data_IF_712641797166
#
_entry.id   IF_712641797166
#
_cell.length_a   1.000
_cell.length_b   1.000
_cell.length_c   1.000
_cell.angle_alpha   90.00
_cell.angle_beta   90.00
_cell.angle_gamma   90.00
#
_symmetry.space_group_name_H-M   'P 1'
#
loop_
_entity.id
_entity.type
_entity.pdbx_description
1 polymer ?
#
# COMPACT_ATOMS: atom_id res chain seq x y z
N UNK A 1 1.85 2.33 7.79
CA UNK A 1 0.66 2.35 7.96
C UNK A 1 0.38 3.11 9.66
N UNK A 2 -0.28 3.90 9.93
CA UNK A 2 -0.30 4.43 11.38
C UNK A 2 -1.76 4.56 11.67
N UNK A 3 -1.93 5.03 13.04
CA UNK A 3 -3.03 4.52 13.46
C UNK A 3 -3.09 5.96 14.46
N UNK A 4 -4.56 6.43 14.56
CA UNK A 4 -5.36 7.67 15.09
C UNK A 4 -6.62 7.59 15.67
N UNK A 5 -5.99 8.31 16.53
CA UNK A 5 -7.82 8.40 18.02
C UNK A 5 -8.15 9.30 17.65
N UNK A 6 -9.79 9.29 17.63
CA UNK A 6 -10.55 10.47 17.08
C UNK A 6 -10.46 11.49 18.74
N UNK A 7 -9.84 11.14 19.99
CA UNK A 7 -10.04 11.75 20.68
C UNK A 7 -8.74 12.89 20.59
N UNK A 8 -7.45 12.18 19.49
CA UNK A 8 -6.88 13.17 19.84
C UNK A 8 -6.06 13.72 18.29
N UNK A 9 -6.68 13.32 17.24
CA UNK A 9 -7.18 13.85 16.15
C UNK A 9 -6.73 15.38 15.72
N UNK A 10 -7.49 15.86 16.63
CA UNK A 10 -7.41 17.26 16.25
C UNK A 10 -5.79 17.77 16.35
N UNK A 11 -4.80 17.42 18.06
CA UNK A 11 -3.38 17.27 18.10
C UNK A 11 -2.71 16.63 16.83
N UNK A 12 -3.34 16.00 15.88
CA UNK A 12 -2.23 14.94 15.67
C UNK A 12 -2.67 15.19 13.80
N UNK A 13 -3.46 16.34 13.45
CA UNK A 13 -3.42 16.55 12.02
C UNK A 13 -2.93 16.33 11.40
N UNK A 14 -1.96 17.65 11.32
CA UNK A 14 -0.55 17.91 10.67
C UNK A 14 0.11 16.55 10.61
N UNK A 15 0.54 15.27 11.55
CA UNK A 15 0.81 14.22 10.95
C UNK A 15 0.23 13.57 10.12
N UNK A 16 -1.21 13.23 10.22
CA UNK A 16 -2.30 12.56 9.94
C UNK A 16 -2.48 13.20 8.03
N UNK A 17 -1.87 14.80 7.52
CA UNK A 17 -1.90 15.30 6.65
C UNK A 17 -0.47 14.87 6.07
N UNK A 18 0.66 14.84 7.03
CA UNK A 18 1.74 14.26 6.04
C UNK A 18 1.90 13.04 5.85
N UNK A 19 1.77 12.24 6.22
CA UNK A 19 1.82 10.81 6.23
C UNK A 19 0.77 10.70 5.00
N UNK A 20 -0.57 11.37 4.30
CA UNK A 20 -0.99 11.22 2.95
C UNK A 20 -0.31 11.82 2.05
N UNK A 21 0.24 13.06 2.53
CA UNK A 21 1.04 13.80 1.26
C UNK A 21 2.51 13.12 0.96
N UNK A 22 2.76 11.61 1.63
CA UNK A 22 4.08 10.77 1.39
C UNK A 22 3.61 10.06 0.84
N UNK A 23 1.96 9.77 0.73
CA UNK A 23 1.62 8.27 0.20
C UNK A 23 1.40 7.16 1.13
N UNK A 24 1.14 7.89 2.18
CA UNK A 24 1.09 6.96 3.77
C UNK A 24 -0.36 6.45 3.99
N UNK A 25 -0.59 5.35 4.24
CA UNK A 25 -2.23 5.27 4.78
C UNK A 25 -1.93 5.23 6.02
N UNK A 26 -3.19 5.83 6.61
CA UNK A 26 -3.42 6.04 8.19
C UNK A 26 -4.88 5.46 8.61
N UNK A 27 -5.13 4.74 9.72
CA UNK A 27 -6.27 4.44 10.36
C UNK A 27 -6.77 5.28 11.18
N UNK A 28 -7.73 5.82 11.42
CA UNK A 28 -8.61 6.72 12.40
C UNK A 28 -9.66 5.55 13.12
N UNK A 29 -9.47 5.49 14.17
CA UNK A 29 -10.12 4.75 15.28
C UNK A 29 -10.84 5.59 16.56
N UNK A 30 -11.81 5.21 17.26
CA UNK A 30 -12.75 5.34 18.24
C UNK A 30 -12.28 4.47 18.96
N UNK A 31 -12.51 4.36 20.37
CA UNK A 31 -11.85 3.37 21.46
C UNK A 31 -11.54 2.39 20.97
N UNK A 32 -10.56 2.10 20.15
CA UNK A 32 -10.08 1.30 19.45
C UNK A 32 -10.65 0.40 18.34
N UNK A 33 -11.68 0.65 17.84
CA UNK A 33 -12.81 0.50 16.77
C UNK A 33 -12.41 1.17 15.19
N UNK A 34 -11.96 0.66 13.90
CA UNK A 34 -11.80 1.49 12.75
C UNK A 34 -12.79 2.34 12.63
N UNK A 35 -12.77 3.24 12.34
CA UNK A 35 -13.44 4.64 12.09
C UNK A 35 -13.98 4.58 10.71
N UNK A 36 -12.46 5.11 10.18
CA UNK A 36 -12.03 5.74 8.74
C UNK A 36 -10.86 5.21 8.79
N UNK A 37 -10.40 5.40 7.24
CA UNK A 37 -8.95 5.02 6.41
C UNK A 37 -8.94 6.29 5.81
N UNK A 38 -7.64 6.80 5.80
CA UNK A 38 -7.23 7.98 5.46
C UNK A 38 -6.19 7.19 4.10
N UNK A 39 -6.98 7.58 2.87
CA UNK A 39 -6.34 7.40 1.97
C UNK A 39 -5.98 8.55 1.10
N UNK A 40 -4.57 8.49 0.79
CA UNK A 40 -3.94 9.65 -0.17
C UNK A 40 -4.69 9.92 -1.52
N UNK A 41 -4.95 11.31 -1.52
CA UNK A 41 -5.84 11.23 -2.89
C UNK A 41 -4.87 11.93 -4.13
N UNK A 42 -4.60 10.70 -4.79
CA UNK A 42 -3.46 10.58 -5.77
C UNK A 42 -4.09 10.04 -7.10
N UNK A 43 -3.29 9.64 -8.26
CA UNK A 43 -3.49 9.39 -9.65
C UNK A 43 -3.97 7.97 -9.66
N UNK A 44 -3.48 7.09 -8.50
CA UNK A 44 -3.59 6.11 -8.44
C UNK A 44 -5.02 5.12 -7.76
N UNK A 45 -5.82 6.16 -7.21
CA UNK A 45 -6.65 6.60 -6.27
C UNK A 45 -7.97 7.07 -7.41
N UNK A 46 -7.76 7.79 -8.34
CA UNK A 46 -8.28 8.50 -9.15
C UNK A 46 -8.40 7.37 -10.44
N UNK A 47 -7.41 6.80 -11.01
CA UNK A 47 -7.40 5.81 -12.32
C UNK A 47 -7.93 4.51 -11.63
N UNK A 48 -7.60 4.26 -10.70
CA UNK A 48 -7.96 2.40 -10.43
C UNK A 48 -8.68 2.22 -9.39
N UNK A 49 -9.30 3.41 -8.53
CA UNK A 49 -10.21 3.17 -7.74
C UNK A 49 -9.80 2.45 -6.07
N UNK A 50 -10.74 2.86 -5.10
CA UNK A 50 -10.37 2.82 -3.62
C UNK A 50 -9.79 1.46 -3.66
N UNK A 51 -10.07 0.95 -4.23
CA UNK A 51 -9.94 -1.12 -3.75
C UNK A 51 -8.70 -1.37 -4.16
N UNK A 52 -8.34 -1.05 -5.34
CA UNK A 52 -7.35 -1.03 -6.09
C UNK A 52 -6.07 -0.39 -5.59
N UNK A 53 -6.22 0.74 -5.07
CA UNK A 53 -5.44 1.77 -5.13
C UNK A 53 -4.83 1.02 -3.21
N UNK A 54 -5.97 0.92 -2.82
CA UNK A 54 -5.66 0.50 -1.46
C UNK A 54 -4.65 -0.63 -1.62
N UNK A 55 -5.06 -1.61 -2.64
CA UNK A 55 -4.30 -2.67 -2.28
C UNK A 55 -2.90 -2.64 -3.03
N UNK A 56 -3.06 -1.86 -3.87
CA UNK A 56 -1.17 -1.40 -4.53
C UNK A 56 -0.38 -0.77 -3.01
N UNK A 57 -0.88 0.03 -2.57
CA UNK A 57 -0.26 0.75 -1.27
C UNK A 57 0.53 -0.19 -0.21
N UNK A 58 -0.74 -1.51 0.20
CA UNK A 58 -0.64 -2.62 1.08
C UNK A 58 0.59 -3.47 0.60
N UNK A 59 0.63 -4.08 -1.06
CA UNK A 59 1.29 -4.26 -1.62
C UNK A 59 3.07 -3.96 -1.46
N UNK A 60 3.14 -2.73 -1.50
CA UNK A 60 3.97 -1.24 -1.79
C UNK A 60 4.83 -1.60 -0.34
N UNK A 61 4.16 -1.16 0.71
CA UNK A 61 4.47 -1.58 2.13
C UNK A 61 4.40 -3.11 2.80
N UNK A 62 4.41 -3.99 1.69
CA UNK A 62 5.17 -5.58 1.90
C UNK A 62 3.99 -5.50 3.31
N UNK A 63 2.78 -5.59 3.43
CA UNK A 63 2.01 -5.75 4.50
C UNK A 63 1.71 -6.43 3.81
N UNK A 64 0.93 -6.89 2.98
CA UNK A 64 0.13 -8.11 1.96
C UNK A 64 1.06 -8.52 1.00
N UNK A 65 0.93 -10.26 0.84
CA UNK A 65 2.01 -10.81 -0.42
C UNK A 65 0.36 -10.06 -1.87
N UNK A 66 1.36 -10.42 -2.87
CA UNK A 66 0.98 -10.34 -4.28
C UNK A 66 -0.46 -10.81 -4.36
N UNK A 67 -0.56 -12.11 -3.63
CA UNK A 67 -1.82 -12.68 -3.54
C UNK A 67 -3.05 -12.28 -3.29
N UNK A 68 -2.76 -11.48 -2.25
CA UNK A 68 -3.51 -11.35 -0.63
C UNK A 68 -4.42 -9.54 -1.34
N UNK A 69 -3.26 -9.02 -1.99
CA UNK A 69 -3.12 -7.75 -2.54
C UNK A 69 -4.26 -7.67 -3.49
N UNK A 70 -3.78 -8.43 -4.67
CA UNK A 70 -5.13 -9.27 -6.21
C UNK A 70 -5.87 -9.77 -5.24
N UNK A 71 -6.35 -9.94 -4.51
CA UNK A 71 -7.72 -10.48 -3.63
C UNK A 71 -8.48 -9.56 -3.20
N UNK A 72 -8.02 -8.38 -2.68
CA UNK A 72 -8.41 -7.07 -2.24
C UNK A 72 -8.98 -6.42 -3.12
N UNK A 73 -8.37 -6.17 -4.07
CA UNK A 73 -8.73 -5.33 -5.16
C UNK A 73 -9.85 -5.81 -6.21
N UNK A 74 -10.33 -7.58 -6.23
CA UNK A 74 -10.98 -8.19 -7.12
C UNK A 74 -10.47 -8.27 -7.98
N UNK A 75 -9.12 -8.62 -8.33
CA UNK A 75 -8.40 -8.50 -9.66
C UNK A 75 -7.78 -10.07 -9.47
N UNK A 76 -7.50 -10.77 -10.74
CA UNK A 76 -6.60 -12.36 -10.97
C UNK A 76 -5.37 -11.63 -10.28
N UNK A 77 -4.32 -12.17 -10.27
CA UNK A 77 -3.03 -11.64 -9.65
C UNK A 77 -2.76 -11.10 -10.96
N UNK A 78 -2.09 -11.85 -12.17
CA UNK A 78 -1.85 -11.13 -13.57
C UNK A 78 -2.33 -9.48 -13.43
N UNK A 79 -4.01 -9.29 -13.57
CA UNK A 79 -4.13 -7.93 -13.90
C UNK A 79 -3.69 -6.95 -13.02
N UNK A 80 -3.81 -7.19 -11.87
CA UNK A 80 -3.38 -6.73 -10.46
C UNK A 80 -1.66 -6.65 -10.57
N UNK A 81 -0.74 -7.73 -11.06
CA UNK A 81 0.42 -6.70 -12.02
C UNK A 81 -0.02 -5.68 -12.89
N UNK A 82 -0.75 -5.76 -13.34
CA UNK A 82 -0.63 -4.71 -14.49
C UNK A 82 -0.92 -3.33 -14.10
N UNK A 83 -1.27 -3.45 -12.82
CA UNK A 83 -1.77 -2.33 -12.21
C UNK A 83 -0.43 -1.62 -11.72
N UNK A 84 0.49 -2.37 -10.56
CA UNK A 84 1.46 -2.35 -10.30
C UNK A 84 2.55 -1.38 -10.69
N UNK A 85 3.00 -2.19 -12.62
CA UNK A 85 3.26 -1.53 -13.33
C UNK A 85 3.02 -0.09 -13.73
N UNK A 86 1.66 -0.13 -13.55
CA UNK A 86 1.12 1.20 -14.25
C UNK A 86 1.96 2.71 -13.04
N UNK A 87 1.53 1.81 -11.83
CA UNK A 87 2.19 2.48 -10.87
C UNK A 87 3.70 2.88 -10.33
N UNK A 88 4.70 1.66 -11.38
CA UNK A 88 5.85 1.52 -10.96
C UNK A 88 6.42 1.21 -9.52
N UNK A 89 5.49 0.44 -9.28
CA UNK A 89 5.32 -0.50 -8.61
C UNK A 89 6.32 -1.67 -8.65
N UNK A 90 7.68 -2.03 -8.18
CA UNK A 90 8.35 -3.80 -8.27
C UNK A 90 7.53 -4.72 -7.86
N UNK A 91 7.41 -5.70 -8.31
CA UNK A 91 6.81 -6.94 -8.13
C UNK A 91 7.88 -7.80 -7.14
N UNK A 92 9.08 -7.80 -7.93
CA UNK A 92 10.21 -8.27 -7.03
C UNK A 92 11.44 -7.48 -6.57
N UNK A 93 11.79 -7.26 -5.46
CA UNK A 93 12.52 -6.33 -4.86
C UNK A 93 13.71 -7.12 -4.07
N UNK A 94 14.44 -7.99 -5.05
CA UNK A 94 15.72 -8.44 -4.46
C UNK A 94 16.65 -7.72 -3.67
N UNK A 95 17.41 -7.88 -2.99
CA UNK A 95 18.36 -6.91 -2.19
C UNK A 95 20.02 -6.97 -3.08
N UNK A 96 21.25 -6.11 -3.19
CA UNK A 96 22.13 -5.73 -3.81
C UNK A 96 22.80 -7.36 -3.95
N UNK A 97 23.21 -7.90 -4.90
CA UNK A 97 23.55 -9.50 -5.42
C UNK A 97 23.16 -10.64 -4.94
N UNK A 98 21.87 -10.35 -4.44
CA UNK A 98 20.55 -11.60 -4.48
C UNK A 98 20.97 -12.24 -5.71
N UNK A 99 19.74 -11.21 -6.73
CA UNK A 99 19.80 -11.77 -8.15
C UNK A 99 20.81 -12.70 -8.52
N UNK A 100 22.56 -12.22 -8.47
CA UNK A 100 23.73 -12.50 -9.18
C UNK A 100 23.68 -14.28 -8.16
N UNK A 101 23.50 -13.92 -7.23
CA UNK A 101 23.71 -15.29 -6.15
C UNK A 101 22.62 -16.49 -6.53
N UNK A 102 21.10 -15.78 -6.87
CA UNK A 102 19.95 -16.94 -7.02
C UNK A 102 20.71 -17.44 -8.61
N UNK A 103 21.32 -16.60 -9.52
CA UNK A 103 21.50 -16.91 -11.33
C UNK A 103 22.43 -18.05 -11.08
N UNK A 104 23.73 -18.21 -9.81
CA UNK A 104 24.98 -18.53 -9.77
C UNK A 104 24.15 -19.95 -9.38
N UNK A 105 23.08 -20.66 -8.77
CA UNK A 105 22.85 -21.53 -8.22
C UNK A 105 22.11 -22.57 -9.49
N UNK A 106 21.50 -21.68 -10.74
CA UNK A 106 21.34 -22.58 -11.85
C UNK A 106 22.10 -23.05 -13.14
N UNK A 107 23.86 -22.84 -12.98
CA UNK A 107 24.65 -22.80 -13.65
C UNK A 107 25.48 -24.00 -12.95
#
# INVERSE_FOLDING_TARGET
>A
MQTFETLNLASHTNDLIREAESGGLSIVTREGRPVFVAVPFDDALLRDGFMTALAMRLFDQEIMSLGQAARLAGLSIVEFMDHLDRSGIPVARPQAGELEQELARFG
#
